data_IF_095672026542
#
_entry.id   IF_095672026542
#
_cell.length_a   1.000
_cell.length_b   1.000
_cell.length_c   1.000
_cell.angle_alpha   90.00
_cell.angle_beta   90.00
_cell.angle_gamma   90.00
#
_symmetry.space_group_name_H-M   'P 1'
#
loop_
_entity.id
_entity.type
_entity.pdbx_description
1 polymer ?
#
# COMPACT_ATOMS: atom_id res chain seq x y z
N UNK A 1 13.30 5.37 81.42
CA UNK A 1 12.89 4.59 80.33
C UNK A 1 11.65 5.03 80.13
N UNK A 2 10.53 6.20 79.56
CA UNK A 2 9.11 6.14 79.89
C UNK A 2 8.69 5.40 77.77
N UNK A 3 8.37 4.39 77.88
CA UNK A 3 7.73 3.77 76.55
C UNK A 3 6.64 4.86 75.78
N UNK A 4 5.74 5.16 77.12
CA UNK A 4 4.47 6.32 76.33
C UNK A 4 4.79 7.23 76.19
N UNK A 5 6.33 8.09 76.03
CA UNK A 5 6.72 9.30 75.62
C UNK A 5 6.88 9.22 73.79
N UNK A 6 6.62 8.33 73.25
CA UNK A 6 6.47 7.99 71.67
C UNK A 6 5.34 8.41 70.98
N UNK A 7 4.87 9.70 70.94
CA UNK A 7 3.82 9.80 70.13
C UNK A 7 4.81 10.14 68.96
N UNK A 8 4.69 8.76 68.10
CA UNK A 8 5.01 9.09 66.94
C UNK A 8 4.34 10.59 66.44
N UNK A 9 4.67 11.47 66.10
CA UNK A 9 3.89 12.63 65.53
C UNK A 9 3.42 11.34 63.78
N UNK A 10 2.62 11.06 63.71
CA UNK A 10 2.14 10.36 62.35
C UNK A 10 1.52 11.43 61.52
N UNK A 11 2.21 11.94 60.74
CA UNK A 11 2.14 12.59 59.64
C UNK A 11 1.91 11.32 58.10
N UNK A 12 0.97 11.99 57.67
CA UNK A 12 1.35 11.06 56.19
C UNK A 12 2.50 11.34 55.42
N UNK A 13 3.34 10.22 54.81
CA UNK A 13 4.82 10.54 54.19
C UNK A 13 4.40 10.50 52.90
N UNK A 14 4.49 11.86 52.15
CA UNK A 14 4.36 11.91 50.58
C UNK A 14 5.37 10.99 49.81
N UNK A 15 3.88 10.51 49.17
CA UNK A 15 4.86 9.15 47.49
C UNK A 15 4.52 10.15 46.35
N UNK A 16 5.94 9.65 45.76
CA UNK A 16 6.67 10.07 44.52
C UNK A 16 6.51 8.75 43.54
N UNK A 17 6.46 9.21 42.61
CA UNK A 17 6.75 8.05 40.92
C UNK A 17 8.86 8.11 41.02
N UNK A 18 9.68 7.23 41.35
CA UNK A 18 11.07 7.49 41.35
C UNK A 18 11.42 6.64 40.02
N UNK A 19 10.83 6.31 39.02
CA UNK A 19 11.17 5.72 38.32
C UNK A 19 10.44 5.40 37.09
N UNK A 20 10.72 5.36 35.64
CA UNK A 20 10.12 4.43 34.71
C UNK A 20 10.86 3.62 33.79
N UNK A 21 10.29 2.29 33.71
CA UNK A 21 10.75 1.16 33.12
C UNK A 21 9.97 0.92 31.77
N UNK A 22 10.74 1.03 30.58
CA UNK A 22 10.36 0.35 28.94
C UNK A 22 11.37 -0.84 28.79
N UNK A 23 10.14 -1.94 28.78
CA UNK A 23 10.80 -3.06 28.38
C UNK A 23 11.34 -3.88 29.15
N UNK A 24 11.01 -3.54 31.02
CA UNK A 24 12.06 -3.62 31.86
C UNK A 24 13.68 -3.31 31.92
N UNK A 25 13.69 -2.33 31.44
CA UNK A 25 14.69 -1.44 31.32
C UNK A 25 14.54 0.32 32.39
N UNK A 26 15.29 0.81 33.11
CA UNK A 26 15.14 2.14 33.95
C UNK A 26 15.72 3.15 32.55
N UNK A 27 14.68 3.91 32.35
CA UNK A 27 14.67 5.04 31.18
C UNK A 27 14.52 6.33 31.81
N UNK A 28 15.64 7.31 31.84
CA UNK A 28 16.06 8.56 32.23
C UNK A 28 16.33 9.67 31.36
N UNK A 29 16.44 10.87 31.80
CA UNK A 29 16.67 11.86 30.58
C UNK A 29 18.11 11.79 29.72
N UNK A 30 18.75 11.12 30.52
CA UNK A 30 19.92 10.57 29.55
C UNK A 30 19.78 9.58 29.00
N UNK A 31 19.18 8.62 29.16
CA UNK A 31 18.98 7.76 27.89
C UNK A 31 18.11 7.81 26.89
N UNK A 32 16.79 8.32 27.24
CA UNK A 32 15.77 9.08 25.85
C UNK A 32 15.38 9.77 26.02
N UNK A 33 16.06 11.40 25.79
CA UNK A 33 15.72 13.10 25.93
C UNK A 33 14.18 12.93 25.49
N UNK A 34 14.01 12.06 24.27
CA UNK A 34 12.94 12.40 23.42
C UNK A 34 11.33 12.21 23.88
N UNK A 35 11.60 11.34 25.17
CA UNK A 35 10.09 10.63 25.17
C UNK A 35 10.38 11.46 27.32
N UNK A 36 11.46 11.36 27.80
CA UNK A 36 11.84 11.80 29.38
C UNK A 36 12.41 13.62 29.08
N UNK A 37 11.93 14.12 28.94
CA UNK A 37 12.55 15.44 29.19
C UNK A 37 13.32 16.07 30.51
N UNK A 38 12.53 15.56 31.48
CA UNK A 38 13.28 15.23 32.71
C UNK A 38 12.70 14.35 33.52
N UNK A 39 13.33 14.39 34.52
CA UNK A 39 13.53 12.94 35.65
C UNK A 39 11.77 12.72 36.03
N UNK A 40 11.19 11.92 36.16
CA UNK A 40 10.12 10.92 35.94
C UNK A 40 9.21 12.34 37.08
N UNK A 41 10.30 12.54 38.70
CA UNK A 41 9.26 12.73 39.98
C UNK A 41 8.97 14.06 39.85
N UNK A 42 9.58 14.96 38.48
CA UNK A 42 8.82 16.08 38.25
C UNK A 42 8.19 16.15 37.19
N UNK A 43 7.85 15.38 36.37
CA UNK A 43 6.81 15.44 35.01
C UNK A 43 5.24 15.27 35.53
N UNK A 44 4.60 16.01 35.19
CA UNK A 44 3.32 16.17 35.44
C UNK A 44 2.20 14.99 33.95
N UNK A 45 3.02 15.60 33.21
CA UNK A 45 2.48 15.08 31.81
C UNK A 45 3.86 13.88 30.97
N UNK A 46 3.65 12.79 30.53
CA UNK A 46 4.35 12.14 29.98
C UNK A 46 3.59 11.36 28.63
N UNK A 47 4.28 11.58 27.41
CA UNK A 47 4.09 11.15 26.14
C UNK A 47 4.58 10.22 25.90
N UNK A 48 3.98 9.02 25.33
CA UNK A 48 4.22 8.12 24.48
C UNK A 48 3.84 7.52 23.66
N UNK A 49 4.58 6.99 22.42
CA UNK A 49 4.18 6.67 21.69
C UNK A 49 3.65 4.86 21.92
N UNK A 50 2.32 4.35 20.88
CA UNK A 50 1.62 3.68 20.99
C UNK A 50 2.35 1.72 21.08
N UNK A 51 3.55 2.19 20.73
CA UNK A 51 4.34 1.28 20.08
C UNK A 51 5.13 0.13 21.38
N UNK A 52 4.81 0.92 22.74
CA UNK A 52 5.74 0.02 23.66
C UNK A 52 4.68 -0.86 24.54
N UNK A 53 5.18 -2.11 24.07
CA UNK A 53 4.32 -3.07 24.89
C UNK A 53 4.30 -3.29 25.98
N UNK A 54 5.31 -2.38 27.10
CA UNK A 54 5.36 -2.84 28.59
C UNK A 54 6.20 -1.78 29.31
N UNK A 55 5.15 -0.92 29.84
CA UNK A 55 5.54 0.37 30.97
C UNK A 55 5.47 0.05 32.56
N UNK A 56 6.07 0.23 33.46
CA UNK A 56 6.46 0.14 34.24
C UNK A 56 6.85 1.03 35.29
N UNK A 57 6.26 1.28 35.96
CA UNK A 57 6.16 2.99 37.56
C UNK A 57 6.82 1.89 38.19
N UNK A 58 8.10 2.71 38.53
CA UNK A 58 8.61 2.27 40.30
C UNK A 58 8.48 3.48 41.10
N UNK A 59 7.96 3.65 42.22
CA UNK A 59 7.25 4.35 43.27
C UNK A 59 7.85 4.19 44.28
N UNK A 60 7.53 5.49 45.19
CA UNK A 60 8.59 5.01 46.90
C UNK A 60 7.99 6.12 47.69
N UNK A 61 7.45 5.59 49.18
CA UNK A 61 7.29 6.25 49.95
C UNK A 61 7.83 7.24 50.89
N UNK A 62 8.27 8.24 50.97
CA UNK A 62 9.32 9.02 51.97
C UNK A 62 8.78 9.05 53.54
N UNK A 63 8.93 7.79 54.24
CA UNK A 63 8.89 7.06 55.75
C UNK A 63 10.41 6.13 55.04
N UNK A 64 11.22 6.35 56.11
CA UNK A 64 12.40 5.20 55.52
C UNK A 64 12.81 4.71 57.53
N UNK A 65 11.70 5.02 57.84
CA UNK A 65 11.99 4.34 59.54
C UNK A 65 11.62 3.00 59.28
N UNK A 66 10.72 2.79 58.26
CA UNK A 66 10.38 1.00 58.35
C UNK A 66 10.21 1.02 56.62
N UNK A 67 10.59 0.71 56.06
CA UNK A 67 10.15 0.64 54.56
C UNK A 67 9.72 -0.52 54.04
N UNK A 68 9.84 -1.46 54.68
CA UNK A 68 9.30 -2.53 54.93
C UNK A 68 8.15 -2.99 54.79
N UNK A 69 7.16 -2.03 55.63
CA UNK A 69 6.22 -1.54 56.30
C UNK A 69 5.33 -0.90 55.56
N UNK A 70 6.02 -0.15 54.47
CA UNK A 70 5.06 0.80 53.68
C UNK A 70 4.30 -0.11 52.85
N UNK A 71 2.75 0.45 51.96
CA UNK A 71 2.38 -0.59 51.30
C UNK A 71 1.61 0.87 50.23
N UNK A 72 1.37 0.27 49.23
CA UNK A 72 1.00 0.80 48.09
C UNK A 72 0.04 0.40 47.89
N UNK A 73 -0.87 1.77 46.73
CA UNK A 73 -2.37 1.06 46.06
C UNK A 73 -2.30 2.15 44.52
N UNK A 74 -2.17 1.55 43.58
CA UNK A 74 -2.42 2.33 42.77
C UNK A 74 -3.64 2.22 41.45
N UNK A 75 -4.14 2.88 40.77
CA UNK A 75 -4.42 3.00 39.92
C UNK A 75 -4.09 3.51 38.18
N UNK A 76 -5.32 3.19 37.01
CA UNK A 76 -4.70 4.14 36.15
C UNK A 76 -5.90 4.55 35.42
N UNK A 77 -6.36 5.72 35.91
CA UNK A 77 -7.24 6.34 35.23
C UNK A 77 -7.83 6.54 33.78
N UNK A 78 -8.81 5.40 33.06
CA UNK A 78 -8.71 5.07 31.45
C UNK A 78 -8.48 3.78 31.49
N UNK A 79 -8.00 3.09 31.67
CA UNK A 79 -8.10 1.40 32.07
C UNK A 79 -9.07 1.16 33.29
N UNK A 80 -8.62 1.46 34.59
CA UNK A 80 -9.20 0.52 35.73
C UNK A 80 -9.77 1.79 36.13
N UNK A 81 -11.24 1.24 37.22
CA UNK A 81 -12.04 1.74 37.61
C UNK A 81 -11.73 1.65 39.16
N UNK A 82 -11.04 0.95 39.49
CA UNK A 82 -10.94 0.32 41.19
C UNK A 82 -9.46 1.07 41.44
N UNK A 83 -8.77 1.27 42.88
CA UNK A 83 -7.85 0.86 43.31
C UNK A 83 -7.23 -0.61 43.53
N UNK A 84 -6.12 -0.97 42.94
CA UNK A 84 -4.96 -1.76 42.56
C UNK A 84 -4.22 -1.99 44.47
N UNK A 85 -4.53 -2.92 45.25
CA UNK A 85 -3.60 -2.95 46.24
C UNK A 85 -2.09 -3.86 46.18
N UNK A 86 -1.06 -3.07 46.32
CA UNK A 86 0.18 -3.82 45.52
C UNK A 86 1.11 -3.96 46.99
N UNK A 87 -0.07 -4.20 47.87
CA UNK A 87 1.03 -4.34 49.45
C UNK A 87 2.18 -3.65 49.60
N UNK A 88 3.51 -4.48 49.72
CA UNK A 88 4.54 -3.98 50.01
C UNK A 88 5.18 -3.93 48.12
N UNK A 89 4.52 -4.19 47.62
CA UNK A 89 5.13 -4.00 46.30
C UNK A 89 5.37 -2.31 45.78
N UNK A 90 6.83 -1.86 45.16
CA UNK A 90 7.17 -0.98 44.64
C UNK A 90 6.46 -0.31 43.30
N UNK A 91 6.01 -1.18 42.82
CA UNK A 91 6.01 -1.53 41.23
C UNK A 91 4.58 -1.49 40.61
N UNK A 92 4.08 -1.05 39.58
CA UNK A 92 2.89 -1.21 38.96
C UNK A 92 3.34 -1.09 37.03
N UNK A 93 3.05 -2.85 36.84
CA UNK A 93 3.39 -2.84 35.21
C UNK A 93 1.89 -2.84 34.49
N UNK A 94 2.04 -2.05 33.37
CA UNK A 94 0.79 -2.01 32.54
C UNK A 94 1.13 -2.29 31.30
N UNK A 95 0.62 -2.91 30.09
CA UNK A 95 1.43 -3.68 29.18
C UNK A 95 -0.06 -3.61 28.26
N UNK A 96 0.50 -3.31 26.44
CA UNK A 96 -0.40 -3.18 25.53
C UNK A 96 -1.51 -2.36 25.42
N UNK A 97 -1.07 -0.37 26.58
CA UNK A 97 -1.89 0.07 26.57
C UNK A 97 -2.39 1.00 25.07
N UNK A 98 -3.85 0.75 24.97
CA UNK A 98 -4.03 1.26 23.90
C UNK A 98 -4.05 3.20 23.43
N UNK A 99 -4.29 3.35 22.64
CA UNK A 99 -4.13 4.80 22.08
C UNK A 99 -5.09 5.50 23.09
N UNK A 100 -4.99 7.26 23.84
CA UNK A 100 -5.71 7.76 24.75
C UNK A 100 -4.92 7.91 25.92
N UNK A 101 -5.79 8.99 26.38
CA UNK A 101 -5.09 9.79 28.05
C UNK A 101 -5.41 8.86 28.90
N UNK A 102 -4.58 8.78 29.67
CA UNK A 102 -4.40 8.00 30.89
C UNK A 102 -3.87 8.90 32.46
N UNK A 103 -4.40 8.72 33.89
CA UNK A 103 -3.74 9.46 34.67
C UNK A 103 -3.62 7.74 35.65
N UNK A 104 -2.39 7.74 35.96
CA UNK A 104 -1.61 6.88 36.87
C UNK A 104 -1.78 7.87 38.05
N UNK A 105 -2.19 7.00 39.17
CA UNK A 105 -2.24 7.53 40.66
C UNK A 105 -1.96 6.71 41.86
N UNK A 106 -1.17 7.03 42.30
CA UNK A 106 -0.21 6.63 43.50
C UNK A 106 -1.02 6.68 45.08
N UNK A 107 -0.76 6.14 45.72
CA UNK A 107 -1.08 6.58 47.09
C UNK A 107 -0.33 5.21 47.57
N UNK A 108 0.74 5.91 49.11
CA UNK A 108 1.22 4.80 49.56
C UNK A 108 0.71 5.35 51.27
N UNK A 109 1.06 4.41 52.47
CA UNK A 109 1.13 4.26 53.62
C UNK A 109 2.45 3.71 53.89
N UNK A 110 2.03 4.76 55.42
CA UNK A 110 3.77 4.93 55.93
C UNK A 110 3.51 3.98 56.80
N UNK A 111 4.61 3.86 57.98
CA UNK A 111 4.79 2.53 58.08
C UNK A 111 3.85 2.51 59.50
N UNK A 112 3.46 3.82 60.03
CA UNK A 112 2.28 4.13 60.86
C UNK A 112 1.03 3.70 60.58
N UNK A 113 1.01 3.42 59.30
CA UNK A 113 -0.58 2.82 58.72
C UNK A 113 -1.58 3.76 58.29
N UNK A 114 -0.77 5.02 58.10
CA UNK A 114 -1.77 6.23 57.46
C UNK A 114 -1.50 6.32 56.18
N UNK A 115 -2.51 6.67 55.26
CA UNK A 115 -2.71 6.63 54.23
C UNK A 115 -2.23 8.20 53.16
N UNK A 116 -1.17 8.70 52.45
CA UNK A 116 -1.42 9.48 51.86
C UNK A 116 -2.25 9.45 50.75
N UNK A 117 -3.57 10.56 51.09
CA UNK A 117 -4.63 11.13 50.55
C UNK A 117 -4.20 11.71 49.41
N UNK A 118 -3.94 12.96 49.46
CA UNK A 118 -3.33 13.66 48.06
C UNK A 118 -2.78 12.70 47.15
N UNK A 119 -1.75 11.34 47.65
CA UNK A 119 -1.13 10.55 46.84
C UNK A 119 -0.16 11.71 45.62
N UNK A 120 0.41 10.87 44.68
CA UNK A 120 0.37 11.48 43.19
C UNK A 120 0.24 11.13 42.24
N UNK A 121 -0.10 11.66 41.18
CA UNK A 121 -0.53 11.56 40.04
C UNK A 121 0.79 12.40 38.68
N UNK A 122 0.40 11.22 37.46
CA UNK A 122 1.02 11.32 36.63
C UNK A 122 -0.18 11.69 35.44
N UNK A 123 -0.20 12.19 34.32
CA UNK A 123 -0.96 12.26 33.30
C UNK A 123 -0.12 11.38 31.99
N UNK A 124 -0.43 10.38 31.27
CA UNK A 124 0.07 9.54 30.47
C UNK A 124 -1.00 9.60 29.34
N UNK A 125 -0.28 10.19 28.15
CA UNK A 125 -0.39 10.11 26.72
C UNK A 125 0.10 9.11 25.88
N UNK A 126 -0.98 8.23 25.50
CA UNK A 126 -0.58 7.44 24.68
C UNK A 126 -0.86 7.58 23.00
N UNK A 127 0.33 8.36 21.91
CA UNK A 127 -0.16 8.77 20.80
C UNK A 127 -0.63 7.63 19.64
N UNK A 128 -1.56 7.91 19.03
CA UNK A 128 -1.68 6.73 18.41
C UNK A 128 -1.22 6.49 16.68
N UNK A 129 -1.02 5.59 16.55
CA UNK A 129 0.01 5.29 15.39
C UNK A 129 -0.03 6.14 13.86
N UNK A 130 0.39 6.99 13.46
CA UNK A 130 0.06 7.68 11.75
C UNK A 130 -0.35 7.17 11.10
N UNK A 131 -0.83 5.78 10.75
CA UNK A 131 -1.71 5.58 9.83
C UNK A 131 -2.60 5.23 10.49
N UNK A 132 -3.63 5.28 11.88
CA UNK A 132 -4.36 5.51 12.24
C UNK A 132 -5.49 6.77 12.04
N UNK A 133 -4.53 8.05 11.94
CA UNK A 133 -5.04 9.15 11.50
C UNK A 133 -5.63 9.48 10.66
N UNK A 134 -6.97 10.78 10.42
CA UNK A 134 -7.66 10.91 9.86
C UNK A 134 -7.50 11.04 8.12
N UNK A 135 -6.00 11.81 8.00
CA UNK A 135 -5.77 12.82 7.44
C UNK A 135 -5.44 11.88 6.19
N UNK A 136 -4.64 10.01 6.78
CA UNK A 136 -4.11 9.48 6.35
C UNK A 136 -5.33 8.74 5.51
N UNK A 137 -6.18 8.33 6.15
CA UNK A 137 -7.26 7.58 5.71
C UNK A 137 -8.25 8.13 4.88
N UNK A 138 -7.82 10.01 4.54
CA UNK A 138 -8.17 10.54 3.67
C UNK A 138 -7.16 10.53 2.09
N UNK A 139 -6.12 10.11 2.49
CA UNK A 139 -4.96 10.28 1.40
C UNK A 139 -5.36 8.37 1.12
N UNK A 140 -5.29 7.88 1.70
CA UNK A 140 -5.90 6.37 1.57
C UNK A 140 -6.86 5.95 0.31
N UNK A 141 -7.63 6.70 0.26
CA UNK A 141 -9.13 7.22 -0.12
C UNK A 141 -9.11 7.91 -1.30
N UNK A 142 -8.09 8.91 -1.37
CA UNK A 142 -8.01 9.32 -3.03
C UNK A 142 -6.73 8.64 -3.47
N UNK A 143 -5.78 7.73 -3.09
CA UNK A 143 -5.14 7.16 -4.11
C UNK A 143 -5.38 5.68 -4.39
N UNK A 144 -6.78 5.09 -3.97
CA UNK A 144 -7.64 4.26 -4.46
C UNK A 144 -8.45 4.73 -5.14
N UNK A 145 -9.29 5.83 -5.16
CA UNK A 145 -9.95 6.64 -6.51
C UNK A 145 -9.12 6.66 -7.17
N UNK A 146 -7.65 7.60 -7.42
CA UNK A 146 -6.73 7.70 -8.05
C UNK A 146 -6.39 6.41 -8.84
N UNK A 147 -6.26 5.67 -8.31
CA UNK A 147 -5.60 4.09 -8.66
C UNK A 147 -7.01 3.57 -9.42
N UNK A 148 -8.16 3.85 -9.25
CA UNK A 148 -9.64 3.61 -10.41
C UNK A 148 -9.72 4.39 -11.44
N UNK A 149 -9.64 5.47 -11.37
CA UNK A 149 -9.56 6.65 -11.97
C UNK A 149 -8.96 6.27 -13.50
N UNK A 150 -7.32 5.78 -13.02
CA UNK A 150 -6.67 5.94 -13.90
C UNK A 150 -6.99 4.05 -14.67
N UNK A 151 -6.80 3.63 -14.08
CA UNK A 151 -7.76 1.95 -14.73
C UNK A 151 -8.91 2.66 -15.75
N UNK A 152 -9.85 3.27 -14.83
CA UNK A 152 -11.00 3.89 -16.13
C UNK A 152 -10.91 4.14 -17.12
N UNK A 153 -9.68 5.60 -17.30
CA UNK A 153 -8.86 6.13 -18.03
C UNK A 153 -8.45 5.43 -19.14
N UNK A 154 -7.32 4.22 -18.79
CA UNK A 154 -6.52 3.51 -19.37
C UNK A 154 -7.90 2.54 -20.35
N UNK A 155 -8.72 1.52 -19.50
CA UNK A 155 -9.63 1.19 -20.46
C UNK A 155 -9.94 2.46 -21.28
N UNK A 156 -10.74 3.50 -21.49
CA UNK A 156 -11.31 3.80 -22.20
C UNK A 156 -10.29 4.19 -23.13
N UNK A 157 -9.10 4.58 -22.87
CA UNK A 157 -8.35 5.11 -24.11
C UNK A 157 -8.05 3.54 -24.87
N UNK A 158 -7.98 2.65 -24.22
CA UNK A 158 -7.82 1.25 -25.09
C UNK A 158 -8.84 0.57 -25.75
N UNK A 159 -10.03 1.48 -25.40
CA UNK A 159 -11.60 0.74 -26.31
C UNK A 159 -11.22 1.86 -27.36
N UNK A 160 -11.03 3.17 -27.17
CA UNK A 160 -11.00 3.94 -28.12
C UNK A 160 -10.11 3.56 -29.80
N UNK A 161 -8.30 3.46 -29.04
CA UNK A 161 -7.68 2.86 -29.84
C UNK A 161 -8.47 1.67 -30.75
N UNK A 162 -8.94 0.77 -30.20
CA UNK A 162 -9.14 -0.27 -30.81
C UNK A 162 -10.66 -0.33 -31.82
N UNK A 163 -11.83 0.95 -31.74
CA UNK A 163 -12.74 1.26 -32.41
C UNK A 163 -11.87 2.42 -33.42
N UNK A 164 -11.02 3.07 -33.35
CA UNK A 164 -10.18 3.79 -34.83
C UNK A 164 -9.37 2.46 -35.43
N UNK A 165 -8.89 1.62 -35.02
CA UNK A 165 -8.34 0.38 -35.56
C UNK A 165 -9.65 -0.37 -36.62
N UNK A 166 -10.22 -1.07 -36.04
CA UNK A 166 -11.88 -1.55 -36.16
C UNK A 166 -12.13 -0.29 -37.38
N UNK A 167 -12.36 0.63 -37.32
CA UNK A 167 -12.78 1.73 -38.33
C UNK A 167 -12.02 1.89 -39.60
N UNK A 168 -10.47 1.83 -39.82
CA UNK A 168 -9.62 2.28 -40.93
C UNK A 168 -9.94 0.32 -41.27
N UNK A 169 -9.91 -0.21 -40.59
CA UNK A 169 -10.03 -1.55 -41.38
C UNK A 169 -10.75 -1.80 -42.29
N UNK A 170 -12.06 -0.65 -42.06
CA UNK A 170 -13.47 -1.56 -42.41
C UNK A 170 -13.27 -0.34 -43.86
N UNK A 171 -12.83 0.56 -43.66
CA UNK A 171 -12.42 1.55 -44.56
C UNK A 171 -11.98 1.34 -45.76
N UNK A 172 -10.16 0.28 -45.36
CA UNK A 172 -9.73 0.21 -46.39
C UNK A 172 -10.46 -0.87 -47.12
N UNK A 173 -11.20 -2.13 -46.41
CA UNK A 173 -11.60 -2.94 -46.71
C UNK A 173 -13.03 -2.40 -47.76
N UNK A 174 -13.99 -1.43 -47.60
CA UNK A 174 -14.98 -1.04 -47.83
C UNK A 174 -14.25 -0.39 -49.83
N UNK A 175 -13.28 0.12 -49.68
CA UNK A 175 -12.53 1.09 -50.65
C UNK A 175 -11.76 -0.29 -51.59
N UNK A 176 -10.77 -0.81 -51.58
CA UNK A 176 -11.05 -2.39 -52.29
C UNK A 176 -11.41 -3.42 -52.54
N UNK A 177 -12.71 -3.30 -51.78
CA UNK A 177 -13.81 -4.57 -52.55
C UNK A 177 -14.26 -3.62 -53.53
N UNK A 178 -15.24 -2.35 -53.16
CA UNK A 178 -15.74 -1.30 -53.91
C UNK A 178 -15.10 -0.87 -55.18
N UNK A 179 -13.95 -0.80 -55.41
CA UNK A 179 -13.14 -0.57 -56.51
C UNK A 179 -12.91 -1.84 -57.72
N UNK A 180 -12.41 -2.65 -56.83
CA UNK A 180 -12.45 -3.86 -57.45
C UNK A 180 -13.73 -4.50 -58.13
N UNK A 181 -14.58 -4.56 -57.33
CA UNK A 181 -16.33 -4.90 -57.69
C UNK A 181 -16.51 -3.87 -58.90
N UNK A 182 -16.12 -2.92 -59.05
CA UNK A 182 -16.68 -1.55 -59.68
C UNK A 182 -16.30 -2.28 -61.28
N UNK A 183 -14.86 -2.57 -60.97
CA UNK A 183 -13.83 -3.05 -62.41
C UNK A 183 -14.36 -4.02 -62.83
N UNK A 184 -14.77 -5.09 -62.48
CA UNK A 184 -14.92 -6.26 -62.78
C UNK A 184 -16.49 -6.14 -63.05
N UNK A 185 -17.36 -5.70 -62.79
CA UNK A 185 -19.00 -5.53 -63.08
C UNK A 185 -18.39 -4.56 -64.24
N UNK A 186 -17.54 -3.60 -64.94
CA UNK A 186 -17.53 -2.97 -65.89
C UNK A 186 -17.07 -3.69 -67.17
N UNK A 187 -16.15 -4.68 -66.76
CA UNK A 187 -15.23 -5.62 -67.72
C UNK A 187 -16.36 -6.51 -67.93
N UNK A 188 -16.96 -7.22 -67.15
CA UNK A 188 -18.05 -8.45 -66.97
C UNK A 188 -19.02 -7.65 -68.41
N UNK A 189 -19.68 -6.33 -68.07
CA UNK A 189 -20.54 -5.13 -69.06
C UNK A 189 -19.77 -5.57 -70.58
N UNK A 190 -18.93 -5.10 -70.66
CA UNK A 190 -18.28 -4.72 -71.78
C UNK A 190 -18.31 -5.96 -72.35
N UNK A 191 -17.82 -7.45 -71.52
CA UNK A 191 -17.14 -8.40 -71.92
C UNK A 191 -18.87 -9.33 -72.65
N UNK A 192 -19.74 -8.61 -72.18
CA UNK A 192 -21.76 -9.18 -72.60
C UNK A 192 -21.52 -8.46 -73.53
N UNK A 193 -21.34 -6.83 -74.02
CA UNK A 193 -21.86 -6.11 -75.05
C UNK A 193 -21.00 -6.78 -76.86
N UNK A 194 -19.85 -7.50 -76.03
CA UNK A 194 -18.61 -7.79 -77.57
C UNK A 194 -19.23 -9.07 -77.81
N UNK A 195 -20.48 -9.78 -77.52
CA UNK A 195 -20.83 -11.09 -77.83
C UNK A 195 -20.09 -11.44 -79.30
N UNK A 196 -20.49 -10.25 -80.22
CA UNK A 196 -20.12 -10.62 -81.67
C UNK A 196 -19.05 -10.38 -82.73
N UNK A 197 -18.24 -9.87 -81.42
CA UNK A 197 -16.86 -9.24 -81.85
C UNK A 197 -15.28 -10.12 -81.25
N UNK A 198 -14.74 -10.80 -82.37
CA UNK A 198 -13.63 -11.32 -81.83
C UNK A 198 -13.20 -12.02 -80.37
N UNK A 199 -13.07 -13.45 -80.50
CA UNK A 199 -12.85 -13.77 -79.62
C UNK A 199 -11.87 -13.56 -78.67
N UNK A 200 -10.57 -12.82 -79.21
CA UNK A 200 -9.17 -12.64 -78.38
C UNK A 200 -9.71 -11.41 -77.58
N UNK A 201 -10.75 -10.45 -77.74
CA UNK A 201 -11.12 -9.31 -76.64
C UNK A 201 -12.22 -9.80 -75.73
N UNK A 202 -12.97 -10.45 -76.01
CA UNK A 202 -13.78 -11.35 -74.66
C UNK A 202 -12.48 -11.92 -74.11
N UNK A 203 -11.88 -12.93 -74.45
CA UNK A 203 -10.80 -13.37 -73.52
C UNK A 203 -10.15 -12.84 -72.72
N UNK A 204 -9.24 -11.35 -73.27
CA UNK A 204 -8.94 -10.48 -72.43
C UNK A 204 -9.48 -9.41 -71.14
N UNK A 205 -11.38 -9.28 -71.34
CA UNK A 205 -11.75 -8.84 -70.33
C UNK A 205 -11.91 -9.97 -69.65
N UNK A 206 -12.22 -11.22 -69.77
CA UNK A 206 -12.11 -12.21 -68.50
C UNK A 206 -10.86 -12.33 -68.02
N UNK A 207 -9.63 -12.32 -68.72
CA UNK A 207 -8.27 -12.42 -67.94
C UNK A 207 -8.22 -11.10 -66.78
N UNK A 208 -8.94 -10.00 -67.37
CA UNK A 208 -8.52 -8.50 -66.75
C UNK A 208 -9.68 -8.75 -65.44
N UNK A 209 -10.75 -9.94 -65.67
CA UNK A 209 -11.78 -9.78 -64.45
C UNK A 209 -10.94 -11.31 -63.34
N UNK A 210 -10.38 -12.09 -64.13
CA UNK A 210 -9.30 -12.77 -62.96
C UNK A 210 -8.45 -12.39 -62.33
N UNK A 211 -7.85 -11.15 -62.96
CA UNK A 211 -6.15 -10.45 -62.39
C UNK A 211 -7.34 -9.95 -61.19
N UNK A 212 -8.05 -9.17 -61.34
CA UNK A 212 -8.98 -8.10 -60.91
C UNK A 212 -9.09 -8.89 -59.40
N UNK A 213 -9.96 -10.19 -59.73
CA UNK A 213 -10.25 -11.16 -58.63
C UNK A 213 -9.40 -11.63 -57.74
N UNK A 214 -8.25 -11.85 -58.27
CA UNK A 214 -6.76 -12.30 -57.64
C UNK A 214 -6.18 -11.44 -56.87
N UNK A 215 -6.36 -10.41 -57.32
CA UNK A 215 -5.67 -8.93 -56.21
C UNK A 215 -6.49 -8.66 -55.33
N UNK A 216 -7.62 -8.72 -55.30
CA UNK A 216 -8.31 -8.43 -54.37
C UNK A 216 -8.53 -9.48 -53.14
N UNK A 217 -7.98 -10.75 -53.72
CA UNK A 217 -7.89 -12.36 -52.60
C UNK A 217 -6.67 -11.46 -51.87
N UNK A 218 -5.79 -11.26 -53.21
CA UNK A 218 -4.02 -11.22 -52.25
C UNK A 218 -4.22 -9.77 -51.25
N UNK A 219 -5.02 -8.70 -51.42
CA UNK A 219 -5.56 -7.31 -50.76
C UNK A 219 -6.09 -7.98 -49.63
N UNK A 220 -6.96 -8.56 -49.48
CA UNK A 220 -7.83 -8.58 -48.78
C UNK A 220 -6.80 -10.06 -47.35
N UNK A 221 -6.10 -11.32 -48.40
CA UNK A 221 -5.28 -11.59 -47.14
C UNK A 221 -4.33 -10.66 -46.25
N UNK A 222 -4.20 -9.76 -46.94
CA UNK A 222 -2.75 -8.56 -46.27
C UNK A 222 -3.69 -7.75 -45.41
N UNK A 223 -4.85 -7.48 -45.34
CA UNK A 223 -5.19 -6.79 -44.58
C UNK A 223 -6.08 -7.52 -43.74
N UNK A 224 -6.28 -8.96 -43.49
CA UNK A 224 -6.69 -9.87 -42.70
C UNK A 224 -5.47 -10.08 -41.90
N UNK A 225 -4.28 -10.21 -42.46
CA UNK A 225 -3.24 -10.79 -42.22
C UNK A 225 -2.70 -9.66 -40.88
N UNK A 226 -2.64 -8.09 -41.09
CA UNK A 226 -2.56 -7.04 -40.47
C UNK A 226 -3.18 -6.92 -39.16
N UNK A 227 -4.50 -7.53 -39.73
CA UNK A 227 -5.20 -7.13 -38.08
C UNK A 227 -5.15 -8.22 -37.21
N UNK A 228 -4.77 -9.70 -37.54
CA UNK A 228 -4.35 -10.98 -36.85
C UNK A 228 -3.28 -10.36 -36.17
N UNK A 229 -3.71 -9.80 -34.42
CA UNK A 229 -2.77 -9.68 -33.25
C UNK A 229 -2.04 -11.33 -33.14
N UNK A 230 -2.07 -12.34 -34.10
CA UNK A 230 -1.38 -13.56 -33.07
C UNK A 230 0.30 -13.85 -34.51
N UNK A 231 0.46 -12.70 -35.22
CA UNK A 231 1.00 -12.14 -36.06
C UNK A 231 2.17 -11.00 -35.46
N UNK A 232 1.59 -10.33 -34.01
CA UNK A 232 2.48 -9.11 -33.41
C UNK A 232 3.67 -9.78 -32.42
N UNK A 233 3.27 -11.27 -32.48
CA UNK A 233 4.94 -11.89 -31.42
C UNK A 233 5.72 -11.65 -32.40
N UNK A 234 6.90 -10.94 -31.50
CA UNK A 234 7.95 -10.22 -31.89
C UNK A 234 8.90 -11.42 -32.42
N UNK A 235 8.50 -12.71 -31.96
CA UNK A 235 9.10 -14.16 -32.16
C UNK A 235 8.90 -14.44 -33.96
N UNK A 236 7.55 -13.98 -34.44
CA UNK A 236 7.36 -14.45 -35.98
C UNK A 236 8.53 -12.99 -37.00
N UNK A 237 8.89 -12.19 -36.51
CA UNK A 237 9.91 -11.07 -36.86
C UNK A 237 11.14 -11.36 -36.93
N UNK A 238 11.90 -12.34 -35.89
CA UNK A 238 13.15 -12.60 -35.34
C UNK A 238 13.30 -13.80 -36.12
N UNK A 239 12.28 -14.46 -36.31
CA UNK A 239 12.34 -16.16 -37.07
C UNK A 239 12.67 -15.31 -38.30
N UNK A 240 12.14 -14.94 -39.33
CA UNK A 240 11.91 -14.12 -40.59
C UNK A 240 13.24 -13.25 -40.62
N UNK A 241 13.94 -12.13 -39.36
CA UNK A 241 14.90 -11.95 -39.54
C UNK A 241 16.27 -12.85 -39.48
N UNK A 242 16.25 -14.05 -39.28
CA UNK A 242 17.09 -15.14 -39.05
C UNK A 242 17.04 -15.92 -40.45
N UNK A 243 16.17 -16.27 -40.64
CA UNK A 243 15.99 -16.31 -42.26
C UNK A 243 16.09 -15.84 -43.48
N UNK A 244 16.42 -14.71 -43.54
CA UNK A 244 16.94 -13.61 -44.28
C UNK A 244 18.58 -13.44 -44.08
N UNK A 245 18.86 -13.35 -43.05
CA UNK A 245 20.26 -13.57 -42.35
C UNK A 245 20.99 -14.60 -43.02
N UNK A 246 20.22 -15.93 -42.90
CA UNK A 246 20.84 -16.82 -43.26
C UNK A 246 21.57 -17.33 -44.40
N UNK A 247 20.02 -16.14 -45.54
CA UNK A 247 20.16 -16.43 -46.62
C UNK A 247 21.15 -15.54 -47.33
N UNK A 248 21.04 -14.56 -46.85
CA UNK A 248 22.24 -12.82 -46.87
C UNK A 248 23.94 -13.77 -46.28
N UNK A 249 24.09 -14.56 -45.63
CA UNK A 249 24.90 -15.05 -44.94
C UNK A 249 25.67 -16.43 -46.44
N UNK A 250 24.73 -17.55 -46.55
CA UNK A 250 24.86 -18.19 -47.04
C UNK A 250 25.86 -17.62 -48.97
N UNK A 251 24.89 -16.94 -49.39
CA UNK A 251 25.02 -16.08 -50.44
C UNK A 251 26.79 -15.26 -50.60
N UNK A 252 27.02 -14.81 -49.23
CA UNK A 252 28.38 -14.45 -48.80
C UNK A 252 29.41 -15.53 -48.03
N UNK A 253 29.57 -17.28 -48.31
CA UNK A 253 30.13 -17.84 -47.57
C UNK A 253 30.46 -18.10 -46.23
N UNK A 254 29.52 -17.86 -45.37
CA UNK A 254 29.48 -18.25 -44.36
C UNK A 254 28.18 -18.65 -43.39
N UNK A 255 28.46 -19.49 -42.54
CA UNK A 255 27.62 -20.17 -41.79
C UNK A 255 27.33 -19.77 -40.54
N UNK A 256 26.30 -19.14 -40.20
CA UNK A 256 25.44 -19.10 -39.10
C UNK A 256 24.70 -20.05 -38.50
N UNK A 257 25.08 -20.58 -37.35
CA UNK A 257 24.46 -21.67 -36.29
C UNK A 257 23.34 -20.46 -35.54
N UNK A 258 22.26 -20.63 -35.43
CA UNK A 258 21.20 -19.77 -34.42
C UNK A 258 20.69 -20.79 -33.51
N UNK A 259 21.25 -21.47 -32.20
CA UNK A 259 20.68 -21.96 -31.01
C UNK A 259 20.13 -20.98 -30.16
#
# INVERSE_FOLDING_TARGET
FDPDAFHADATPAPTRITGLRLLNQLVGPRERPDLLPAPVDQLHELVLPYDIPMLTFDFACMDMTRPDRNAFRYRLVGLDTTWVDAGTNHQATFTNLDPGDYRLEVRGRNSAGMWDMAGTALTLTITPPWWGTWWFRVLLALAVLGMLYALYRYRLAQQLRLAVVRDRIARDLHDEIGSTLSSVGLFSEVAKRRSAASETGRNDMLDRISDSTSRMVESMNDIVWAVNSRNDELVQVARRMQEFAGRVSEAAGFDLDFS
#
